data_IF_168442020394
#
_entry.id   IF_168442020394
#
_cell.length_a   1.000
_cell.length_b   1.000
_cell.length_c   1.000
_cell.angle_alpha   90.00
_cell.angle_beta   90.00
_cell.angle_gamma   90.00
#
_symmetry.space_group_name_H-M   'P 1'
#
loop_
_entity.id
_entity.type
_entity.pdbx_description
1 polymer ?
#
# COMPACT_ATOMS: atom_id res chain seq x y z
N UNK A 1 28.36 -32.32 43.15
CA UNK A 1 29.26 -31.56 42.05
C UNK A 1 28.03 -30.60 41.37
N UNK A 2 28.50 -29.38 41.72
CA UNK A 2 27.20 -28.59 41.35
C UNK A 2 28.13 -27.56 40.14
N UNK A 3 27.25 -28.32 39.10
CA UNK A 3 27.45 -27.35 37.82
C UNK A 3 26.87 -26.18 37.50
N UNK A 4 27.60 -24.98 37.61
CA UNK A 4 27.04 -23.49 37.41
C UNK A 4 26.52 -23.26 35.90
N UNK A 5 25.26 -22.99 35.55
CA UNK A 5 24.94 -22.72 34.51
C UNK A 5 25.19 -21.61 34.16
N UNK A 6 26.02 -21.14 33.43
CA UNK A 6 26.21 -19.75 33.15
C UNK A 6 25.29 -19.59 31.92
N UNK A 7 24.26 -18.63 32.22
CA UNK A 7 23.21 -18.24 31.35
C UNK A 7 24.18 -16.84 31.26
N UNK A 8 24.79 -17.06 28.88
CA UNK A 8 25.15 -15.97 28.78
C UNK A 8 23.94 -15.26 28.36
N UNK A 9 23.85 -13.96 28.70
CA UNK A 9 22.81 -13.15 28.30
C UNK A 9 23.59 -13.08 26.97
N UNK A 10 22.27 -12.70 26.26
CA UNK A 10 22.48 -12.24 24.56
C UNK A 10 22.85 -10.95 24.45
N UNK A 11 24.33 -11.04 23.82
CA UNK A 11 24.96 -9.44 23.95
C UNK A 11 23.48 -9.06 23.01
N UNK A 12 23.05 -7.69 23.09
CA UNK A 12 22.69 -7.11 21.88
C UNK A 12 23.27 -6.72 21.02
N UNK A 13 22.63 -6.82 20.06
CA UNK A 13 23.38 -6.70 18.19
C UNK A 13 23.55 -5.07 18.25
N UNK A 14 24.76 -4.93 18.35
CA UNK A 14 25.21 -3.63 18.21
C UNK A 14 24.43 -3.15 16.46
N UNK A 15 23.98 -2.47 16.14
CA UNK A 15 23.16 -1.89 15.01
C UNK A 15 23.65 -0.63 15.21
N UNK A 16 24.64 -0.30 13.97
CA UNK A 16 25.07 0.83 13.29
C UNK A 16 23.55 2.03 13.03
N UNK A 17 23.57 2.94 13.93
CA UNK A 17 22.80 4.16 13.51
C UNK A 17 22.37 4.47 12.36
N UNK A 18 23.23 4.95 11.33
CA UNK A 18 23.01 5.02 10.18
C UNK A 18 22.46 3.56 9.07
N UNK A 19 23.21 2.07 9.03
CA UNK A 19 22.29 1.59 8.28
C UNK A 19 20.77 1.34 8.72
N UNK A 20 20.72 1.50 10.32
CA UNK A 20 18.96 1.70 11.38
C UNK A 20 18.23 2.58 10.09
N UNK A 21 19.02 3.59 10.00
CA UNK A 21 18.06 5.13 9.56
C UNK A 21 18.32 4.55 7.98
N UNK A 22 18.90 3.90 7.07
CA UNK A 22 19.01 3.71 5.61
C UNK A 22 17.66 2.57 5.22
N UNK A 23 17.72 1.58 6.70
CA UNK A 23 16.94 0.01 6.39
C UNK A 23 15.72 0.83 6.36
N UNK A 24 15.11 2.21 7.75
CA UNK A 24 13.61 2.60 7.73
C UNK A 24 12.93 3.37 6.45
N UNK A 25 14.15 4.29 6.07
CA UNK A 25 14.26 4.84 4.88
C UNK A 25 13.63 3.98 3.67
N UNK A 26 14.06 2.87 3.27
CA UNK A 26 14.21 1.83 2.43
C UNK A 26 12.69 1.33 2.51
N UNK A 27 12.46 0.83 3.68
CA UNK A 27 11.23 0.54 4.10
C UNK A 27 10.05 1.11 3.77
N UNK A 28 10.09 2.59 4.36
CA UNK A 28 9.27 3.75 4.09
C UNK A 28 8.92 4.01 2.35
N UNK A 29 10.11 3.99 1.88
CA UNK A 29 10.01 4.45 -0.06
C UNK A 29 9.11 3.00 -0.35
N UNK A 30 9.62 2.11 0.17
CA UNK A 30 9.05 0.64 -0.64
C UNK A 30 7.56 0.76 -0.11
N UNK A 31 7.17 0.79 1.02
CA UNK A 31 5.63 0.99 1.66
C UNK A 31 4.94 1.72 0.67
N UNK A 32 5.55 3.33 1.37
CA UNK A 32 4.79 4.32 0.85
C UNK A 32 4.28 4.54 -1.06
N UNK A 33 5.67 4.02 -1.68
CA UNK A 33 5.30 4.35 -3.06
C UNK A 33 4.38 3.36 -3.69
N UNK A 34 4.33 2.26 -2.77
CA UNK A 34 3.42 1.09 -3.76
C UNK A 34 2.12 1.28 -2.95
N UNK A 35 1.63 1.66 -2.16
CA UNK A 35 0.70 2.15 -1.47
C UNK A 35 -0.06 3.33 -2.20
N UNK A 36 0.71 4.23 -2.88
CA UNK A 36 0.60 5.31 -3.45
C UNK A 36 -0.05 4.64 -5.28
N UNK A 37 1.02 3.71 -5.31
CA UNK A 37 0.39 3.17 -7.22
C UNK A 37 -0.62 2.54 -6.49
N UNK A 38 -1.11 1.52 -5.89
CA UNK A 38 -2.15 0.88 -5.58
C UNK A 38 -3.74 2.05 -5.16
N UNK A 39 -3.14 3.05 -4.42
CA UNK A 39 -4.11 3.96 -4.33
C UNK A 39 -4.77 4.93 -6.17
N UNK A 40 -3.66 4.82 -6.61
CA UNK A 40 -3.60 5.91 -7.75
C UNK A 40 -4.42 4.80 -9.13
N UNK A 41 -3.86 3.42 -8.97
CA UNK A 41 -4.52 2.41 -9.43
C UNK A 41 -6.34 2.26 -9.17
N UNK A 42 -6.95 2.91 -8.31
CA UNK A 42 -8.37 2.95 -8.26
C UNK A 42 -8.81 3.65 -8.94
N UNK A 43 -8.16 5.03 -9.90
CA UNK A 43 -8.08 5.68 -10.74
C UNK A 43 -8.54 5.31 -12.05
N UNK A 44 -7.94 4.65 -12.42
CA UNK A 44 -7.78 4.30 -13.59
C UNK A 44 -8.90 3.49 -14.61
N UNK A 45 -9.39 3.95 -15.51
CA UNK A 45 -10.29 3.42 -16.47
C UNK A 45 -9.84 3.48 -17.76
N UNK A 46 -10.43 3.06 -19.09
CA UNK A 46 -10.13 2.77 -20.07
C UNK A 46 -11.06 2.97 -21.23
N UNK A 47 -9.90 3.74 -22.01
CA UNK A 47 -10.40 4.86 -23.12
C UNK A 47 -10.10 4.14 -24.77
N UNK A 48 -11.48 3.66 -25.23
CA UNK A 48 -11.08 2.83 -26.73
C UNK A 48 -10.93 3.68 -27.77
N UNK A 49 -10.06 3.73 -28.39
CA UNK A 49 -9.81 4.71 -29.89
C UNK A 49 -9.65 3.66 -30.71
N UNK A 50 -10.74 3.88 -31.79
CA UNK A 50 -10.80 3.31 -32.75
C UNK A 50 -9.82 4.02 -33.89
N UNK A 51 -8.99 3.51 -34.25
CA UNK A 51 -7.85 3.26 -35.23
C UNK A 51 -8.31 2.58 -36.62
N UNK A 52 -8.00 3.15 -38.10
CA UNK A 52 -8.28 2.21 -39.08
C UNK A 52 -6.72 1.20 -38.72
N UNK A 53 -6.99 -0.16 -39.22
CA UNK A 53 -6.00 -0.74 -39.21
C UNK A 53 -5.39 -0.65 -40.44
N UNK A 54 -4.07 -0.64 -40.23
CA UNK A 54 -3.36 -0.36 -41.31
C UNK A 54 -2.52 -1.87 -41.70
N UNK A 55 -3.32 -2.07 -43.11
CA UNK A 55 -2.46 -3.09 -43.86
C UNK A 55 -1.37 -2.76 -44.71
N UNK A 56 -0.17 -3.06 -44.46
CA UNK A 56 0.67 -2.70 -45.70
C UNK A 56 0.85 -0.82 -45.54
N UNK A 57 0.62 -0.14 -44.56
CA UNK A 57 0.51 1.00 -44.21
C UNK A 57 -0.24 2.12 -44.90
N UNK A 58 -0.94 1.65 -45.59
CA UNK A 58 -2.47 1.67 -45.74
C UNK A 58 -4.04 0.83 -44.89
N UNK A 59 -4.73 2.04 -44.99
CA UNK A 59 -6.10 1.37 -43.92
C UNK A 59 -6.68 0.65 -44.86
N UNK A 60 -6.98 -0.69 -44.02
CA UNK A 60 -7.94 -1.69 -44.57
C UNK A 60 -8.78 -2.00 -45.43
N UNK A 61 -8.71 -2.02 -46.50
CA UNK A 61 -10.24 -1.74 -47.46
C UNK A 61 -10.90 -2.59 -47.14
N UNK A 62 -11.11 -3.43 -46.24
CA UNK A 62 -12.54 -3.84 -45.74
C UNK A 62 -12.70 -3.20 -44.34
N UNK A 63 -12.35 -2.13 -43.78
CA UNK A 63 -12.91 -1.15 -42.85
C UNK A 63 -12.83 -1.50 -41.81
N UNK A 64 -11.67 -2.72 -41.40
CA UNK A 64 -11.74 -3.03 -39.67
C UNK A 64 -11.01 -1.93 -39.39
N UNK A 65 -11.32 -1.66 -37.68
CA UNK A 65 -10.71 -1.02 -36.97
C UNK A 65 -10.23 -1.84 -36.03
N UNK A 66 -8.97 -1.44 -36.06
CA UNK A 66 -8.24 -1.75 -34.47
C UNK A 66 -8.75 -0.93 -33.20
N UNK A 67 -9.09 -1.18 -32.51
CA UNK A 67 -9.74 -1.01 -30.93
C UNK A 67 -8.57 -0.87 -30.30
N UNK A 68 -7.59 0.14 -30.13
CA UNK A 68 -6.47 0.10 -29.23
C UNK A 68 -7.42 0.93 -27.84
N UNK A 69 -7.00 -0.26 -26.83
CA UNK A 69 -7.78 0.33 -25.14
C UNK A 69 -6.33 0.89 -24.64
N UNK A 70 -6.22 2.18 -24.48
CA UNK A 70 -5.79 3.06 -23.64
C UNK A 70 -6.17 3.24 -22.25
N UNK A 71 -5.19 3.09 -21.55
CA UNK A 71 -5.44 3.24 -19.96
C UNK A 71 -5.64 4.63 -19.29
N UNK A 72 -6.30 5.27 -18.74
CA UNK A 72 -6.41 6.89 -18.74
C UNK A 72 -7.00 6.81 -17.29
N UNK A 73 -6.16 7.78 -16.39
CA UNK A 73 -6.74 8.09 -15.02
C UNK A 73 -7.25 9.27 -14.99
N UNK A 74 -8.29 9.11 -14.65
CA UNK A 74 -9.60 10.28 -14.02
C UNK A 74 -10.22 10.39 -12.90
N UNK A 75 -10.57 11.29 -12.00
CA UNK A 75 -11.77 11.22 -11.06
C UNK A 75 -12.33 10.60 -10.50
N UNK A 76 -13.22 10.79 -12.00
CA UNK A 76 -14.19 10.21 -12.52
C UNK A 76 -14.58 8.54 -12.47
N UNK A 77 -13.14 8.07 -12.97
CA UNK A 77 -13.02 6.68 -13.06
C UNK A 77 -12.60 5.67 -11.70
N UNK A 78 -12.73 7.00 -10.55
CA UNK A 78 -12.85 5.74 -9.63
C UNK A 78 -13.78 5.12 -9.12
N UNK A 79 -13.01 3.65 -9.05
CA UNK A 79 -13.65 2.38 -8.24
C UNK A 79 -12.57 1.70 -7.24
N UNK A 80 -13.02 1.57 -5.66
CA UNK A 80 -12.46 0.99 -4.80
C UNK A 80 -12.31 -0.42 -4.93
N UNK A 81 -12.93 -1.20 -5.36
CA UNK A 81 -13.11 -2.04 -5.62
C UNK A 81 -13.54 -2.48 -7.83
N UNK A 82 -12.58 -3.61 -8.51
CA UNK A 82 -12.97 -3.95 -10.20
C UNK A 82 -14.43 -4.34 -9.45
N UNK A 83 -15.11 -4.06 -10.71
CA UNK A 83 -16.34 -5.00 -10.67
C UNK A 83 -16.67 -6.48 -10.25
N UNK A 84 -15.18 -7.06 -10.99
CA UNK A 84 -15.17 -8.58 -11.24
C UNK A 84 -14.97 -9.06 -9.93
N UNK A 85 -14.20 -8.42 -8.76
CA UNK A 85 -13.67 -8.38 -7.46
C UNK A 85 -15.42 -8.53 -6.50
N UNK A 86 -15.93 -7.27 -6.63
CA UNK A 86 -17.26 -7.02 -6.38
C UNK A 86 -18.10 -7.98 -6.29
N UNK A 87 -18.47 -8.28 -7.48
CA UNK A 87 -19.01 -9.64 -7.69
C UNK A 87 -18.83 -11.07 -7.20
N UNK A 88 -17.56 -11.17 -7.05
CA UNK A 88 -17.60 -12.10 -6.25
C UNK A 88 -17.71 -12.09 -4.96
N UNK A 89 -17.17 -10.80 -4.15
CA UNK A 89 -17.61 -10.62 -2.65
C UNK A 89 -19.53 -10.84 -2.54
N UNK A 90 -20.03 -10.37 -3.33
CA UNK A 90 -21.82 -10.43 -3.36
C UNK A 90 -21.84 -12.26 -3.30
N UNK A 91 -21.49 -12.64 -3.58
CA UNK A 91 -21.71 -14.60 -3.43
C UNK A 91 -21.22 -14.69 -2.09
N UNK A 92 -20.79 -13.85 -1.13
CA UNK A 92 -19.81 -14.11 0.30
C UNK A 92 -21.05 -13.73 1.29
N UNK A 93 -21.51 -15.05 2.19
CA UNK A 93 -22.49 -14.69 3.29
C UNK A 93 -21.73 -13.54 4.15
N UNK A 94 -20.96 -13.54 4.35
CA UNK A 94 -19.99 -12.61 5.45
C UNK A 94 -20.09 -11.22 5.41
N UNK A 95 -20.11 -10.65 3.81
CA UNK A 95 -20.07 -9.39 3.38
C UNK A 95 -21.82 -8.77 2.80
N UNK A 96 -22.09 -7.93 3.60
CA UNK A 96 -23.13 -7.13 3.67
C UNK A 96 -22.69 -5.68 2.42
N UNK A 97 -23.43 -5.89 1.24
CA UNK A 97 -23.42 -4.69 0.05
C UNK A 97 -23.16 -3.51 0.44
N UNK A 98 -23.66 -3.13 1.95
CA UNK A 98 -23.26 -1.88 2.39
C UNK A 98 -21.74 -1.57 3.00
N UNK A 99 -21.91 -2.53 3.62
CA UNK A 99 -19.85 -2.57 3.72
C UNK A 99 -19.20 -2.66 2.93
N UNK A 100 -19.79 -3.42 1.46
CA UNK A 100 -18.58 -3.33 0.11
C UNK A 100 -18.59 -1.82 -0.25
N UNK A 101 -19.82 -1.17 -0.28
CA UNK A 101 -19.83 0.21 -0.73
C UNK A 101 -18.93 1.05 -0.01
N UNK A 102 -19.22 1.17 1.53
CA UNK A 102 -18.24 1.77 2.46
C UNK A 102 -17.20 1.76 1.71
N UNK A 103 -16.39 0.25 1.76
CA UNK A 103 -14.91 0.38 1.35
C UNK A 103 -14.26 0.08 0.63
N UNK A 104 -15.29 0.14 -0.92
CA UNK A 104 -15.24 0.44 -1.77
C UNK A 104 -14.92 2.17 -1.59
N UNK A 105 -15.65 2.76 -1.37
CA UNK A 105 -15.71 4.72 -1.52
C UNK A 105 -14.46 5.13 -1.31
N UNK A 106 -14.16 4.25 0.27
CA UNK A 106 -12.98 5.08 1.21
C UNK A 106 -11.37 4.49 0.60
N UNK A 107 -11.74 3.55 -0.21
CA UNK A 107 -9.99 2.49 0.01
C UNK A 107 -8.90 3.11 -0.97
N UNK A 108 -9.19 3.75 -1.61
CA UNK A 108 -8.82 4.36 -2.98
C UNK A 108 -7.79 5.81 -2.29
N UNK A 109 -8.52 6.75 -1.69
CA UNK A 109 -8.38 8.14 -0.83
C UNK A 109 -7.34 7.79 0.46
N UNK A 110 -7.77 6.41 0.97
CA UNK A 110 -7.00 6.00 2.02
C UNK A 110 -6.04 5.53 2.03
N UNK A 111 -5.72 4.46 0.84
CA UNK A 111 -4.32 4.32 0.33
C UNK A 111 -3.30 5.36 -0.10
N UNK A 112 -4.01 6.54 -0.96
CA UNK A 112 -3.28 7.75 -1.13
C UNK A 112 -2.53 8.20 0.36
N UNK A 113 -3.62 8.44 1.14
CA UNK A 113 -3.01 9.55 2.32
C UNK A 113 -2.12 8.72 2.89
N UNK A 114 -2.36 7.38 3.34
CA UNK A 114 -1.67 6.71 4.28
C UNK A 114 -0.42 6.53 3.54
N UNK A 115 -0.28 6.23 2.24
CA UNK A 115 1.08 6.60 1.22
C UNK A 115 1.76 7.55 1.50
N UNK A 116 0.98 8.61 1.42
CA UNK A 116 2.07 9.78 1.48
C UNK A 116 2.49 10.34 2.54
N UNK A 117 1.52 10.21 3.75
CA UNK A 117 1.98 9.73 5.52
C UNK A 117 3.38 8.91 5.65
N UNK A 118 3.20 7.97 5.43
CA UNK A 118 4.36 6.55 4.89
C UNK A 118 5.78 7.60 4.36
N UNK A 119 5.60 8.50 3.65
CA UNK A 119 6.33 8.50 2.70
C UNK A 119 7.28 9.74 2.72
N UNK A 120 6.29 10.91 3.09
CA UNK A 120 6.80 12.19 3.86
C UNK A 120 7.04 11.49 5.13
N UNK A 121 6.84 10.63 6.16
CA UNK A 121 7.05 10.44 7.14
C UNK A 121 6.73 11.15 8.32
N UNK A 122 5.03 11.21 8.29
CA UNK A 122 4.22 12.64 9.26
C UNK A 122 3.66 11.53 9.80
N UNK A 123 3.95 11.51 11.02
CA UNK A 123 3.27 10.62 12.28
C UNK A 123 3.81 9.01 11.99
N UNK A 124 5.02 8.97 12.28
CA UNK A 124 4.99 7.41 11.21
C UNK A 124 4.57 5.85 11.84
N UNK A 125 4.44 6.16 12.80
CA UNK A 125 3.91 5.19 14.12
C UNK A 125 2.65 4.85 13.79
N UNK A 126 1.85 5.94 13.48
CA UNK A 126 0.47 5.49 13.18
C UNK A 126 0.41 5.73 11.69
N UNK A 127 1.04 6.19 11.10
CA UNK A 127 0.56 5.98 9.60
C UNK A 127 0.95 4.49 9.40
N UNK A 128 1.83 3.83 9.61
CA UNK A 128 2.55 2.57 9.50
C UNK A 128 1.47 1.87 10.24
N UNK A 129 1.09 1.64 11.14
CA UNK A 129 0.01 1.18 11.98
C UNK A 129 -1.15 1.43 11.09
N UNK A 130 -1.74 2.52 10.83
CA UNK A 130 -2.88 2.44 9.92
C UNK A 130 -2.51 1.86 8.61
N UNK A 131 -1.59 1.88 7.91
CA UNK A 131 -0.83 0.62 6.72
C UNK A 131 -1.35 -0.64 6.84
N UNK A 132 -0.90 -0.79 8.13
CA UNK A 132 -1.48 -2.33 8.52
C UNK A 132 -2.31 -2.70 8.78
N UNK A 133 -3.08 -1.59 9.30
CA UNK A 133 -4.61 -1.95 9.29
C UNK A 133 -5.64 -2.53 8.18
N UNK A 134 -5.28 -1.53 7.47
CA UNK A 134 -5.79 -0.98 5.84
C UNK A 134 -5.26 -2.89 5.10
N UNK A 135 -4.15 -3.02 5.40
CA UNK A 135 -3.53 -4.16 4.45
C UNK A 135 -4.05 -5.66 5.52
N UNK A 136 -4.15 -5.65 6.50
CA UNK A 136 -4.97 -6.66 7.32
C UNK A 136 -6.61 -6.45 6.76
N UNK A 137 -7.36 -5.77 6.46
CA UNK A 137 -8.74 -5.90 5.92
C UNK A 137 -8.71 -5.95 4.39
N UNK A 138 -8.01 -6.09 3.80
CA UNK A 138 -7.45 -6.62 2.09
C UNK A 138 -7.33 -7.67 2.61
N UNK A 139 -6.11 -8.43 3.58
CA UNK A 139 -5.98 -9.88 3.45
C UNK A 139 -7.14 -10.17 3.63
N UNK A 140 -8.07 -9.70 4.77
CA UNK A 140 -9.21 -10.59 4.88
C UNK A 140 -10.20 -11.07 4.45
N UNK A 141 -10.21 -10.24 3.30
CA UNK A 141 -10.98 -9.87 2.20
C UNK A 141 -10.59 -11.01 0.95
N UNK A 142 -9.48 -11.33 0.51
CA UNK A 142 -8.80 -11.92 0.06
C UNK A 142 -9.04 -13.53 0.46
N UNK A 143 -8.75 -13.64 2.02
CA UNK A 143 -8.88 -15.02 2.19
C UNK A 143 -10.43 -15.20 2.00
N UNK A 144 -11.78 -14.28 2.36
CA UNK A 144 -13.00 -14.87 1.90
C UNK A 144 -13.17 -15.11 0.26
N UNK A 145 -12.65 -14.03 -0.90
CA UNK A 145 -12.26 -15.47 -1.97
C UNK A 145 -11.17 -16.18 -2.14
N UNK A 146 -10.86 -16.74 -0.94
CA UNK A 146 -9.96 -18.20 -1.34
C UNK A 146 -8.74 -17.50 -2.73
N UNK A 147 -7.82 -16.65 -2.50
CA UNK A 147 -7.29 -15.83 -3.58
C UNK A 147 -5.90 -16.39 -2.71
N UNK A 148 -5.24 -17.27 -2.22
CA UNK A 148 -4.17 -17.53 -1.82
C UNK A 148 -3.01 -16.64 -2.07
N UNK A 149 -2.62 -16.59 -3.70
CA UNK A 149 -1.18 -15.75 -4.28
C UNK A 149 -1.32 -14.29 -3.55
N UNK A 150 -2.84 -14.37 -3.82
CA UNK A 150 -2.86 -12.45 -3.15
C UNK A 150 -2.71 -12.50 -1.55
N UNK A 151 -3.05 -13.60 -0.82
CA UNK A 151 -3.01 -13.23 0.71
C UNK A 151 -1.06 -13.65 0.92
N UNK A 152 -0.67 -13.90 0.58
CA UNK A 152 0.93 -14.29 0.76
C UNK A 152 1.20 -12.74 0.03
N UNK A 153 1.23 -12.45 -1.02
CA UNK A 153 1.63 -11.37 -1.50
C UNK A 153 1.68 -9.79 -0.24
N UNK A 154 0.02 -10.18 0.12
CA UNK A 154 0.27 -8.82 0.94
C UNK A 154 0.71 -8.82 2.44
N UNK A 155 0.45 -10.54 3.04
CA UNK A 155 1.23 -11.16 3.86
C UNK A 155 2.64 -10.89 4.40
N UNK A 156 3.72 -10.35 3.28
CA UNK A 156 5.08 -9.87 2.73
C UNK A 156 4.89 -8.71 3.11
N UNK A 157 4.03 -7.71 2.97
CA UNK A 157 3.95 -6.55 3.16
C UNK A 157 3.59 -6.04 4.44
N UNK A 158 2.44 -7.00 5.27
CA UNK A 158 2.17 -6.92 6.80
C UNK A 158 3.72 -7.29 7.19
N UNK A 159 4.50 -8.44 7.26
CA UNK A 159 6.04 -8.62 7.91
C UNK A 159 6.61 -6.86 7.58
N UNK A 160 6.97 -6.36 6.31
CA UNK A 160 7.80 -5.01 6.48
C UNK A 160 7.23 -4.02 6.75
N UNK A 161 6.05 -4.19 6.95
CA UNK A 161 5.21 -2.80 7.84
C UNK A 161 5.10 -3.14 9.50
N UNK A 162 5.70 -4.34 10.08
CA UNK A 162 6.28 -4.62 11.24
C UNK A 162 7.41 -4.13 11.54
N UNK A 163 8.45 -4.51 10.78
CA UNK A 163 9.38 -4.53 10.87
C UNK A 163 9.70 -2.93 10.59
N UNK A 164 8.71 -2.33 9.66
CA UNK A 164 9.41 -1.04 9.58
C UNK A 164 8.82 -0.17 11.06
N UNK A 165 8.02 -0.38 11.48
CA UNK A 165 7.64 -0.44 13.27
C UNK A 165 7.94 -0.37 14.48
N UNK A 166 8.97 -1.72 14.13
CA UNK A 166 10.57 -2.00 14.89
C UNK A 166 11.23 -0.71 14.42
N UNK A 167 11.94 -0.45 13.41
CA UNK A 167 12.45 0.26 13.17
C UNK A 167 11.84 1.64 13.52
N UNK A 168 10.69 2.19 13.62
CA UNK A 168 10.31 3.60 13.77
C UNK A 168 10.91 4.47 14.56
N UNK A 169 11.66 4.06 15.63
CA UNK A 169 12.90 4.69 16.78
C UNK A 169 13.81 4.98 16.03
N UNK A 170 14.44 4.51 15.00
CA UNK A 170 15.50 5.00 14.64
C UNK A 170 15.13 6.08 13.29
N UNK A 171 14.60 6.54 13.22
CA UNK A 171 14.35 7.32 11.87
C UNK A 171 14.23 8.86 12.54
N UNK A 172 15.37 9.10 11.92
CA UNK A 172 16.00 10.55 11.92
C UNK A 172 15.72 11.89 11.27
N UNK A 173 15.17 11.05 10.11
CA UNK A 173 14.90 11.61 8.82
C UNK A 173 13.34 11.59 8.65
N UNK A 174 12.44 12.81 9.25
CA UNK A 174 11.52 13.03 9.46
C UNK A 174 10.77 14.46 9.10
N UNK A 175 9.82 14.51 8.17
CA UNK A 175 9.93 15.63 7.79
C UNK A 175 8.89 16.37 9.73
N UNK A 176 8.05 15.49 9.91
CA UNK A 176 7.07 15.48 11.30
C UNK A 176 8.04 16.10 12.18
N UNK A 177 9.61 15.88 12.48
CA UNK A 177 10.09 16.41 13.31
C UNK A 177 10.74 17.67 13.06
N UNK A 178 11.31 18.14 11.89
CA UNK A 178 11.45 19.41 11.18
C UNK A 178 9.93 20.19 11.15
N UNK A 179 9.20 19.76 11.03
CA UNK A 179 7.35 20.56 10.93
C UNK A 179 7.54 20.93 12.84
N UNK A 180 7.16 19.82 13.47
CA UNK A 180 7.26 20.10 14.98
C UNK A 180 8.21 21.17 15.68
N UNK A 181 9.44 20.98 15.24
CA UNK A 181 10.36 21.53 15.72
C UNK A 181 10.51 23.02 15.25
N UNK A 182 9.99 23.68 14.28
CA UNK A 182 9.71 24.95 13.41
C UNK A 182 8.06 24.82 14.17
N UNK A 183 6.79 24.48 14.06
CA UNK A 183 5.46 24.88 14.37
C UNK A 183 5.37 24.67 16.44
N UNK A 184 6.42 24.61 17.03
CA UNK A 184 6.45 24.07 18.53
C UNK A 184 5.37 22.60 19.09
N UNK A 185 4.94 22.29 17.68
CA UNK A 185 3.86 20.81 18.23
C UNK A 185 4.41 19.89 18.56
N UNK A 186 4.97 20.00 19.83
CA UNK A 186 5.64 19.14 20.46
C UNK A 186 5.13 17.21 20.75
N UNK A 187 3.76 17.65 20.36
CA UNK A 187 2.84 16.32 20.25
C UNK A 187 3.08 15.29 19.17
N UNK A 188 3.89 15.65 17.63
CA UNK A 188 4.11 15.10 16.73
C UNK A 188 5.60 14.59 17.11
N UNK A 189 6.02 14.52 18.07
CA UNK A 189 7.64 14.10 18.32
C UNK A 189 7.53 12.73 18.87
N UNK A 190 8.05 11.80 18.11
CA UNK A 190 8.50 10.61 18.22
C UNK A 190 9.26 10.32 19.64
N UNK A 191 8.64 9.83 20.87
CA UNK A 191 9.31 9.60 21.66
C UNK A 191 9.82 8.48 21.96
#
# INVERSE_FOLDING_TARGET
MNQSTTHTVPVPLKTDPLAATCAILMLRIWLGLRCLQAGIEKYAGTVYISEPTQVNGVPDPNGTETVIELKEYALLNYSGLPSSLADKFQNEPFISEFLLGIYSQWLGPLLIAVGLCVLLGLATRISLLAMGLIYTSLTYGLILLNQASGIAWLGTHMVLIALALLLASYNRLELGNLLADRAGLNWLRNK
#
